data_IF_252061560651
#
_entry.id   IF_252061560651
#
_cell.length_a   1.000
_cell.length_b   1.000
_cell.length_c   1.000
_cell.angle_alpha   90.00
_cell.angle_beta   90.00
_cell.angle_gamma   90.00
#
_symmetry.space_group_name_H-M   'P 1'
#
loop_
_entity.id
_entity.type
_entity.pdbx_description
1 polymer ?
#
# COMPACT_ATOMS: atom_id res chain seq x y z
N UNK A 1 -15.59 15.12 -13.15
CA UNK A 1 -15.18 13.53 -12.89
C UNK A 1 -16.24 12.72 -12.45
N UNK A 2 -17.69 13.41 -13.43
CA UNK A 2 -18.44 11.96 -13.17
C UNK A 2 -17.84 10.75 -13.47
N UNK A 3 -17.32 10.42 -14.05
CA UNK A 3 -17.11 8.97 -14.68
C UNK A 3 -16.26 8.45 -13.54
N UNK A 4 -15.28 8.76 -13.05
CA UNK A 4 -14.63 8.40 -11.87
C UNK A 4 -15.50 7.88 -10.38
N UNK A 5 -16.18 8.63 -10.26
CA UNK A 5 -17.30 8.56 -9.40
C UNK A 5 -18.14 7.62 -9.19
N UNK A 6 -18.39 7.11 -10.56
CA UNK A 6 -19.29 6.08 -11.10
C UNK A 6 -18.95 4.89 -11.19
N UNK A 7 -17.77 4.65 -11.05
CA UNK A 7 -16.24 3.07 -11.13
C UNK A 7 -15.71 3.12 -9.76
N UNK A 8 -16.06 1.73 -9.81
CA UNK A 8 -15.27 1.20 -8.35
C UNK A 8 -14.36 0.95 -8.38
N UNK A 9 -13.58 0.78 -7.29
CA UNK A 9 -11.77 0.70 -7.65
C UNK A 9 -11.48 -0.62 -8.05
N UNK A 10 -12.11 -1.39 -8.31
CA UNK A 10 -12.19 -3.02 -8.64
C UNK A 10 -12.15 -2.76 -9.88
N UNK A 11 -12.60 -1.98 -10.62
CA UNK A 11 -12.75 -1.87 -12.01
C UNK A 11 -11.98 -0.84 -12.55
N UNK A 12 -11.41 -0.43 -12.19
CA UNK A 12 -9.91 0.54 -12.39
C UNK A 12 -8.74 -0.18 -12.01
N UNK A 13 -8.56 -0.86 -11.04
CA UNK A 13 -7.52 -1.41 -10.27
C UNK A 13 -7.28 -2.89 -9.35
N UNK A 14 -6.53 -3.34 -9.24
CA UNK A 14 -5.70 -4.73 -8.63
C UNK A 14 -5.64 -4.29 -7.75
N UNK A 15 -5.61 -4.72 -6.16
CA UNK A 15 -5.71 -4.76 -5.19
C UNK A 15 -4.53 -5.80 -4.57
N UNK A 16 -4.14 -5.90 -3.28
CA UNK A 16 -3.53 -6.60 -2.82
C UNK A 16 -3.10 -5.92 -1.09
N UNK A 17 -3.25 -6.63 -0.39
CA UNK A 17 -2.62 -6.31 1.05
C UNK A 17 -0.90 -6.95 1.49
N UNK A 18 -0.43 -6.44 2.47
CA UNK A 18 0.34 -7.62 2.79
C UNK A 18 0.34 -7.66 3.54
N UNK A 19 1.45 -8.26 4.83
CA UNK A 19 1.52 -8.59 6.09
C UNK A 19 3.17 -8.66 6.70
N UNK A 20 2.42 -8.90 7.81
CA UNK A 20 3.31 -8.92 9.16
C UNK A 20 4.01 -9.88 9.31
N UNK A 21 5.51 -10.09 9.57
CA UNK A 21 6.05 -11.20 9.93
C UNK A 21 5.80 -11.56 11.49
N UNK A 22 6.40 -12.90 11.72
CA UNK A 22 6.21 -12.98 13.04
C UNK A 22 6.89 -12.34 14.14
N UNK A 23 6.44 -11.73 14.74
CA UNK A 23 6.78 -10.60 15.92
C UNK A 23 8.00 -11.51 16.46
N UNK A 24 7.67 -12.59 17.02
CA UNK A 24 8.43 -13.78 18.36
C UNK A 24 9.51 -14.27 17.79
N UNK A 25 9.84 -13.97 16.42
CA UNK A 25 10.72 -14.43 15.62
C UNK A 25 12.12 -13.26 15.02
N UNK A 26 13.22 -12.87 15.88
CA UNK A 26 13.72 -12.00 15.37
C UNK A 26 14.40 -11.74 14.66
N UNK A 27 14.70 -12.83 13.85
CA UNK A 27 15.77 -13.11 12.64
C UNK A 27 14.56 -12.98 11.56
N UNK A 28 13.59 -12.21 12.12
CA UNK A 28 12.79 -11.97 10.81
C UNK A 28 12.80 -10.90 10.56
N UNK A 29 13.18 -9.44 11.32
CA UNK A 29 13.56 -8.07 11.18
C UNK A 29 14.79 -7.72 11.83
N UNK A 30 15.02 -6.38 11.22
CA UNK A 30 16.21 -5.74 11.32
C UNK A 30 17.15 -6.13 10.06
N UNK A 31 16.70 -6.30 8.76
CA UNK A 31 17.22 -6.52 7.73
C UNK A 31 17.39 -5.27 6.62
N UNK A 32 17.37 -5.38 5.45
CA UNK A 32 17.48 -4.54 3.96
C UNK A 32 16.23 -4.34 3.45
N UNK A 33 15.28 -4.87 3.36
CA UNK A 33 14.13 -4.89 3.11
C UNK A 33 13.26 -3.59 3.79
N UNK A 34 12.92 -2.56 3.22
CA UNK A 34 11.81 -1.58 3.67
C UNK A 34 10.59 -1.98 3.78
N UNK A 35 9.84 -2.05 5.39
CA UNK A 35 8.54 -2.08 5.02
C UNK A 35 7.64 -1.70 5.69
N UNK A 36 6.64 -0.98 5.51
CA UNK A 36 5.82 0.27 5.43
C UNK A 36 4.48 -0.21 6.26
N UNK A 37 4.33 0.27 7.47
CA UNK A 37 3.42 -0.39 8.29
C UNK A 37 1.87 1.55 8.02
N UNK A 38 1.05 0.95 8.23
CA UNK A 38 -0.31 1.95 7.95
C UNK A 38 0.04 3.74 8.38
N UNK A 39 0.38 3.54 9.33
CA UNK A 39 0.69 4.72 9.82
C UNK A 39 1.60 5.49 9.67
N UNK A 40 2.48 4.81 8.53
CA UNK A 40 3.17 5.95 8.10
C UNK A 40 2.72 6.22 6.91
N UNK A 41 1.30 6.14 6.24
CA UNK A 41 0.88 6.58 5.71
C UNK A 41 0.29 8.38 5.22
N UNK A 42 1.00 9.73 4.73
CA UNK A 42 0.63 10.67 4.71
C UNK A 42 -0.06 11.23 3.98
N UNK A 43 -0.60 10.85 2.67
CA UNK A 43 -0.74 11.37 1.69
C UNK A 43 0.51 11.72 0.86
N UNK A 44 1.57 11.28 0.83
CA UNK A 44 2.92 11.26 0.17
C UNK A 44 3.80 10.42 -0.28
N UNK A 45 4.83 10.65 -0.51
CA UNK A 45 6.03 9.73 -0.94
C UNK A 45 6.68 8.94 0.26
N UNK A 46 6.87 7.76 0.00
CA UNK A 46 7.27 6.67 1.18
C UNK A 46 9.31 6.67 0.48
N UNK A 47 10.38 7.16 0.73
CA UNK A 47 11.37 7.07 0.67
C UNK A 47 12.27 6.22 1.58
N UNK A 48 11.62 5.97 2.82
CA UNK A 48 12.32 5.09 3.72
C UNK A 48 11.40 4.66 4.49
N UNK A 49 11.60 3.42 5.23
CA UNK A 49 10.26 3.14 6.64
C UNK A 49 11.12 2.68 8.06
N UNK A 50 10.59 2.95 8.67
CA UNK A 50 11.01 3.15 9.99
C UNK A 50 11.43 1.52 10.53
N UNK A 51 10.98 0.54 10.24
CA UNK A 51 11.04 -0.60 10.39
C UNK A 51 11.80 -1.34 8.97
N UNK A 52 12.55 -2.38 9.10
CA UNK A 52 12.57 -3.11 8.23
C UNK A 52 13.31 -4.67 8.23
N UNK A 53 12.31 -5.48 7.28
CA UNK A 53 12.82 -7.27 7.79
C UNK A 53 13.37 -7.40 6.99
N UNK A 54 13.83 -8.96 6.70
CA UNK A 54 14.99 -9.59 6.34
C UNK A 54 14.34 -10.53 4.95
N UNK A 55 15.22 -11.17 4.11
CA UNK A 55 14.71 -12.18 3.37
C UNK A 55 13.74 -13.18 4.14
N UNK A 56 13.82 -13.55 4.85
CA UNK A 56 13.84 -14.73 5.94
C UNK A 56 12.18 -14.63 6.27
N UNK A 57 12.05 -12.65 6.38
CA UNK A 57 10.56 -12.44 7.01
C UNK A 57 9.79 -12.21 6.14
N UNK A 58 10.22 -11.75 4.84
CA UNK A 58 9.48 -11.88 3.91
C UNK A 58 8.67 -13.11 3.16
N UNK A 59 9.54 -14.56 3.35
CA UNK A 59 9.49 -15.38 2.88
C UNK A 59 8.33 -16.33 3.57
N UNK A 60 8.55 -15.87 4.80
CA UNK A 60 8.01 -16.58 6.04
C UNK A 60 6.51 -16.15 6.11
N UNK A 61 6.21 -15.17 5.80
CA UNK A 61 4.82 -14.04 6.13
C UNK A 61 4.22 -14.05 4.55
N UNK A 62 2.76 -13.23 4.63
CA UNK A 62 2.00 -13.08 3.79
C UNK A 62 2.34 -11.99 3.07
N UNK A 63 3.58 -11.21 3.67
CA UNK A 63 4.51 -9.93 3.44
C UNK A 63 4.42 -9.95 1.83
N UNK A 64 5.01 -8.94 0.70
CA UNK A 64 4.91 -9.22 -0.71
C UNK A 64 5.46 -7.91 -0.73
N UNK A 65 6.52 -8.08 -1.66
CA UNK A 65 7.50 -7.09 -2.35
C UNK A 65 6.74 -6.52 -3.32
N UNK A 66 6.42 -5.05 -2.96
CA UNK A 66 6.28 -4.34 -4.49
C UNK A 66 7.41 -3.41 -5.18
N UNK A 67 7.42 -2.67 -6.23
CA UNK A 67 8.13 -1.95 -6.73
C UNK A 67 8.00 -0.76 -6.63
N UNK A 68 8.90 -0.19 -6.75
CA UNK A 68 8.77 1.53 -6.85
C UNK A 68 7.80 2.82 -7.63
N UNK A 69 7.03 3.12 -6.99
CA UNK A 69 5.84 3.59 -7.89
C UNK A 69 4.15 2.82 -7.67
N UNK A 70 4.41 2.02 -6.99
CA UNK A 70 3.16 1.49 -6.36
C UNK A 70 2.13 2.11 -5.61
N UNK A 71 1.34 2.70 -5.64
CA UNK A 71 0.08 3.22 -5.02
C UNK A 71 -0.13 2.48 -3.37
N UNK A 72 0.27 2.89 -2.66
CA UNK A 72 -0.92 2.29 -1.15
C UNK A 72 -1.42 3.06 -0.59
N UNK A 73 -2.46 2.51 0.20
CA UNK A 73 -3.74 2.89 1.21
C UNK A 73 -3.81 2.74 2.40
N UNK A 74 -3.99 3.18 3.54
CA UNK A 74 -4.31 2.22 4.75
C UNK A 74 -6.11 1.79 4.47
N UNK A 75 -5.97 0.45 5.19
CA UNK A 75 -7.87 0.41 5.09
C UNK A 75 -7.93 0.57 6.22
N UNK A 76 -7.56 0.35 7.46
CA UNK A 76 -7.87 0.17 8.79
C UNK A 76 -6.69 0.85 9.58
N UNK A 77 -7.40 1.28 10.81
CA UNK A 77 -6.27 2.30 11.95
C UNK A 77 -6.30 3.67 12.06
N UNK A 78 -5.83 4.63 12.77
CA UNK A 78 -6.17 5.86 12.70
C UNK A 78 -5.90 6.49 11.28
N UNK A 79 -4.96 5.63 10.34
CA UNK A 79 -4.44 6.83 8.78
C UNK A 79 -5.73 6.16 8.22
N UNK A 80 -6.83 5.13 7.86
CA UNK A 80 -7.05 4.61 7.11
C UNK A 80 -7.82 5.60 6.04
N UNK A 81 -7.71 5.53 4.57
CA UNK A 81 -7.79 6.19 3.54
C UNK A 81 -6.97 6.92 3.68
N UNK A 82 -5.83 7.28 3.80
CA UNK A 82 -4.61 8.00 3.64
C UNK A 82 -3.62 6.68 2.47
N UNK A 83 -2.98 7.68 2.04
CA UNK A 83 -2.45 7.03 0.65
C UNK A 83 -1.08 7.32 0.65
N UNK A 84 -0.10 6.99 0.05
CA UNK A 84 1.28 6.90 -0.58
C UNK A 84 1.98 6.34 -2.04
N UNK A 85 2.93 7.10 -2.31
CA UNK A 85 3.31 6.19 -3.15
C UNK A 85 4.86 5.66 -3.09
N UNK A 86 5.19 5.07 -3.12
CA UNK A 86 6.52 4.26 -2.77
C UNK A 86 7.51 4.92 -3.86
N UNK A 87 8.47 5.40 -3.31
CA UNK A 87 9.84 6.11 -4.12
C UNK A 87 10.94 4.65 -4.07
N UNK A 88 10.65 3.68 -3.52
CA UNK A 88 11.40 2.60 -3.17
C UNK A 88 11.18 0.96 -3.42
N UNK A 89 11.58 0.64 -3.24
CA UNK A 89 10.89 -1.26 -3.55
C UNK A 89 10.25 -1.16 -2.06
N UNK A 90 9.57 -2.02 -1.47
CA UNK A 90 9.00 -2.19 -0.43
C UNK A 90 7.66 -2.89 -0.07
N UNK A 91 8.44 -4.10 1.19
CA UNK A 91 6.78 -4.59 1.43
C UNK A 91 6.28 -3.63 2.30
N UNK A 92 4.92 -4.13 2.93
CA UNK A 92 3.95 -3.59 3.59
C UNK A 92 3.50 -4.43 4.75
N UNK A 93 2.71 -4.19 5.89
CA UNK A 93 1.63 -5.07 6.56
C UNK A 93 0.37 -5.19 6.17
N UNK A 94 -0.42 -5.63 7.02
CA UNK A 94 -1.83 -6.26 6.32
C UNK A 94 -2.64 -5.46 6.43
N UNK A 95 -2.21 -3.83 7.33
CA UNK A 95 -3.31 -3.11 7.00
C UNK A 95 -3.21 -1.93 5.95
N UNK A 96 -2.13 -2.27 4.80
CA UNK A 96 -1.83 -1.60 3.61
C UNK A 96 -2.19 -2.57 2.54
N UNK A 97 -2.91 -1.61 1.79
CA UNK A 97 -3.45 -2.53 0.54
C UNK A 97 -2.67 -1.73 -0.15
N UNK A 98 -1.67 -2.06 -1.60
CA UNK A 98 -0.91 -1.85 -2.79
C UNK A 98 -2.29 -1.95 -3.73
N UNK A 99 -2.00 -0.84 -4.64
CA UNK A 99 -3.28 -0.70 -5.98
C UNK A 99 -3.04 -0.74 -7.03
N UNK A 100 -2.73 -1.09 -8.07
CA UNK A 100 -2.20 -1.44 -9.49
C UNK A 100 -3.45 -1.03 -10.44
N UNK A 101 -3.26 0.28 -10.76
CA UNK A 101 -4.01 0.94 -11.84
C UNK A 101 -3.65 -0.26 -13.43
N UNK A 102 -5.24 -0.42 -13.67
CA UNK A 102 -5.20 -1.46 -15.45
C UNK A 102 -4.33 -0.42 -16.25
N UNK A 103 -3.65 -1.48 -16.79
CA UNK A 103 -2.82 -0.61 -18.10
C UNK A 103 -3.03 0.47 -18.67
N UNK A 104 -4.21 0.60 -19.00
CA UNK A 104 -5.08 1.48 -20.11
C UNK A 104 -6.30 2.52 -19.32
N UNK A 105 -6.21 2.56 -17.87
CA UNK A 105 -7.17 3.13 -17.08
C UNK A 105 -6.67 4.42 -16.81
N UNK A 106 -5.26 4.40 -15.92
CA UNK A 106 -4.66 5.60 -15.27
C UNK A 106 -3.33 5.17 -14.90
N UNK A 107 -2.85 5.96 -14.60
CA UNK A 107 -1.73 6.36 -14.27
C UNK A 107 -1.22 6.22 -12.79
N UNK A 108 -0.37 5.58 -11.90
CA UNK A 108 0.07 6.22 -10.34
C UNK A 108 -0.34 7.53 -10.11
N UNK A 109 -0.32 8.97 -10.28
CA UNK A 109 -0.40 9.58 -10.00
C UNK A 109 -1.90 9.93 -9.90
N UNK A 110 -2.43 9.64 -10.87
CA UNK A 110 -3.40 9.97 -11.10
C UNK A 110 -4.86 9.30 -10.22
N UNK A 111 -4.40 8.02 -10.23
CA UNK A 111 -4.82 7.11 -9.29
C UNK A 111 -5.40 7.23 -7.78
N UNK A 112 -3.96 8.26 -7.18
CA UNK A 112 -3.88 8.23 -6.21
C UNK A 112 -4.24 9.72 -5.68
N UNK A 113 -4.45 10.82 -6.51
CA UNK A 113 -5.61 11.83 -6.68
C UNK A 113 -6.94 11.50 -6.83
N UNK A 114 -7.38 10.61 -7.43
CA UNK A 114 -8.66 10.16 -7.11
C UNK A 114 -9.06 9.81 -5.73
N UNK A 115 -8.34 8.40 -5.53
CA UNK A 115 -8.23 8.29 -4.61
C UNK A 115 -8.49 8.97 -3.16
N UNK A 116 -7.94 10.29 -3.04
CA UNK A 116 -7.66 10.96 -2.31
C UNK A 116 -9.16 11.70 -2.11
N UNK A 117 -9.47 12.27 -3.30
CA UNK A 117 -10.66 13.02 -3.54
C UNK A 117 -12.09 12.29 -3.38
N UNK A 118 -12.17 10.98 -3.36
CA UNK A 118 -13.02 9.78 -3.63
C UNK A 118 -12.80 9.09 -2.71
N UNK A 119 -12.22 9.53 -1.49
CA UNK A 119 -11.79 8.66 0.07
C UNK A 119 -13.44 8.06 0.34
N UNK A 120 -14.24 8.92 1.13
CA UNK A 120 -14.76 8.29 1.56
C UNK A 120 -15.91 6.99 0.66
N UNK A 121 -16.06 7.58 -0.86
CA UNK A 121 -16.52 6.32 -1.47
C UNK A 121 -15.68 4.85 -1.29
N UNK A 122 -14.14 5.90 -1.46
CA UNK A 122 -13.53 4.18 -1.75
C UNK A 122 -13.17 3.19 -0.73
N UNK A 123 -13.64 3.92 0.93
CA UNK A 123 -13.79 3.09 2.06
C UNK A 123 -14.90 2.49 1.98
N UNK A 124 -16.10 2.65 1.67
CA UNK A 124 -17.42 2.05 1.46
C UNK A 124 -17.02 0.78 0.73
N UNK A 125 -16.16 0.41 -0.19
CA UNK A 125 -15.97 -0.48 -0.84
C UNK A 125 -15.28 -1.45 -0.47
N UNK A 126 -14.97 -1.94 0.73
CA UNK A 126 -13.60 -2.22 1.24
C UNK A 126 -14.29 -3.52 1.79
#
# INVERSE_FOLDING_TARGET
>A
MSEWSEKKIGDIAETTSGGTPDRKTPEFFGGSIPWVKSGELEDAFINDTEEKITPDGLKHSAAKLFPSGTLLMAMYGATVGKTAILKIEAATNQAVCAIFPRADQAGTDFLRYALVYQRPEILSLR
#
